data_IF_515937128872
#
_entry.id   IF_515937128872
#
_cell.length_a   1.000
_cell.length_b   1.000
_cell.length_c   1.000
_cell.angle_alpha   90.00
_cell.angle_beta   90.00
_cell.angle_gamma   90.00
#
_symmetry.space_group_name_H-M   'P 1'
#
loop_
_entity.id
_entity.type
_entity.pdbx_description
1 polymer ?
#
# COMPACT_ATOMS: atom_id res chain seq x y z
N UNK A 1 -19.28 24.34 14.88
CA UNK A 1 -19.16 23.48 14.05
C UNK A 1 -18.81 21.90 14.42
N UNK A 2 -17.65 21.88 14.52
CA UNK A 2 -16.15 21.28 14.72
C UNK A 2 -16.50 20.08 16.10
N UNK A 3 -16.91 21.06 17.24
CA UNK A 3 -17.12 19.92 18.15
C UNK A 3 -18.20 18.86 18.12
N UNK A 4 -18.93 19.54 17.27
CA UNK A 4 -20.32 18.72 17.62
C UNK A 4 -19.73 17.28 16.46
N UNK A 5 -19.64 17.87 15.46
CA UNK A 5 -18.98 16.96 14.09
C UNK A 5 -17.86 15.80 15.37
N UNK A 6 -17.02 15.99 15.76
CA UNK A 6 -15.96 15.08 16.89
C UNK A 6 -16.85 14.26 17.46
N UNK A 7 -18.07 14.99 18.15
CA UNK A 7 -18.73 13.68 19.11
C UNK A 7 -19.44 13.18 18.78
N UNK A 8 -20.09 13.33 17.34
CA UNK A 8 -20.92 12.25 16.37
C UNK A 8 -20.26 11.39 16.09
N UNK A 9 -18.79 11.32 15.29
CA UNK A 9 -17.58 10.73 15.06
C UNK A 9 -17.09 9.62 16.20
N UNK A 10 -16.93 10.14 17.34
CA UNK A 10 -16.64 10.01 18.55
C UNK A 10 -17.71 9.01 18.82
N UNK A 11 -19.43 8.87 19.04
CA UNK A 11 -20.39 8.24 19.29
C UNK A 11 -20.36 7.01 18.13
N UNK A 12 -20.16 7.17 17.30
CA UNK A 12 -20.46 6.41 16.16
C UNK A 12 -19.47 5.19 16.21
N UNK A 13 -18.04 5.60 16.04
CA UNK A 13 -16.92 4.12 16.68
C UNK A 13 -17.28 3.98 17.71
N UNK A 14 -17.76 4.41 19.07
CA UNK A 14 -18.05 3.62 20.87
C UNK A 14 -19.06 3.14 20.13
N UNK A 15 -20.05 3.25 19.71
CA UNK A 15 -21.21 2.22 19.42
C UNK A 15 -20.69 1.22 18.70
N UNK A 16 -19.97 0.98 17.03
CA UNK A 16 -18.70 0.13 16.49
C UNK A 16 -18.39 -0.98 18.10
N UNK A 17 -17.91 -0.55 18.95
CA UNK A 17 -16.99 -1.06 19.53
C UNK A 17 -18.36 -1.98 21.17
N UNK A 18 -19.13 -1.28 21.52
CA UNK A 18 -20.31 -1.79 22.20
C UNK A 18 -21.03 -2.66 21.50
N UNK A 19 -21.52 -2.42 19.65
CA UNK A 19 -21.83 -3.65 19.35
C UNK A 19 -21.36 -5.02 19.43
N UNK A 20 -19.97 -5.06 19.21
CA UNK A 20 -19.16 -6.11 19.37
C UNK A 20 -19.32 -6.59 20.46
N UNK A 21 -18.94 -6.08 21.79
CA UNK A 21 -19.44 -6.75 22.65
C UNK A 21 -19.96 -7.16 23.16
N UNK A 22 -21.48 -6.59 22.91
CA UNK A 22 -22.80 -6.86 22.98
C UNK A 22 -23.06 -8.22 22.26
N UNK A 23 -22.81 -8.66 20.90
CA UNK A 23 -23.07 -9.57 19.83
C UNK A 23 -21.82 -10.72 19.88
N UNK A 24 -20.62 -10.23 20.38
CA UNK A 24 -19.20 -11.30 20.61
C UNK A 24 -19.00 -12.10 22.22
N UNK A 25 -19.45 -10.75 22.66
CA UNK A 25 -19.10 -11.20 24.71
C UNK A 25 -17.52 -11.12 24.87
N UNK A 26 -16.70 -10.23 24.05
CA UNK A 26 -15.52 -10.03 23.94
C UNK A 26 -15.30 -8.62 24.97
N UNK A 27 -14.52 -8.85 26.25
CA UNK A 27 -13.95 -7.47 27.26
C UNK A 27 -13.71 -6.19 26.43
N UNK A 28 -14.65 -4.89 26.58
CA UNK A 28 -13.74 -4.01 25.70
C UNK A 28 -12.36 -3.50 25.83
N UNK A 29 -11.71 -3.65 27.19
CA UNK A 29 -10.84 -3.85 27.16
C UNK A 29 -9.88 -4.79 26.59
N UNK A 30 -10.31 -5.59 25.68
CA UNK A 30 -9.29 -6.34 24.69
C UNK A 30 -8.97 -5.83 23.46
N UNK A 31 -9.66 -4.93 23.57
CA UNK A 31 -10.46 -4.34 21.84
C UNK A 31 -9.26 -2.77 21.87
N UNK A 32 -9.03 -2.62 20.56
CA UNK A 32 -8.29 -1.44 20.31
C UNK A 32 -9.03 -0.65 19.60
N UNK A 33 -9.13 1.21 19.31
CA UNK A 33 -9.83 1.79 18.45
C UNK A 33 -10.71 0.70 17.48
N UNK A 34 -11.46 1.20 16.60
CA UNK A 34 -11.50 1.20 15.43
C UNK A 34 -11.24 1.71 14.53
N UNK A 35 -10.88 1.43 13.25
CA UNK A 35 -10.38 1.85 11.99
C UNK A 35 -11.68 1.53 11.35
N UNK A 36 -12.03 2.62 10.58
CA UNK A 36 -12.76 2.45 9.37
C UNK A 36 -12.44 2.04 8.17
N UNK A 37 -12.77 1.43 7.40
CA UNK A 37 -12.36 0.82 6.17
C UNK A 37 -12.98 1.03 5.48
N UNK A 38 -14.27 1.10 5.09
CA UNK A 38 -14.90 1.71 3.88
C UNK A 38 -16.41 1.82 4.04
N UNK A 39 -17.08 1.82 2.61
CA UNK A 39 -18.32 1.35 2.48
C UNK A 39 -18.77 0.48 1.10
N UNK A 40 -19.57 -0.42 1.26
CA UNK A 40 -19.95 -1.11 0.40
C UNK A 40 -21.94 -1.19 0.49
N UNK A 41 -22.15 -1.53 -0.87
CA UNK A 41 -23.47 -1.34 -1.27
C UNK A 41 -24.21 -2.76 -1.41
N UNK A 42 -25.09 -3.26 -0.47
CA UNK A 42 -25.60 -4.45 -0.55
C UNK A 42 -26.03 -4.91 -1.63
N UNK A 43 -25.91 -6.26 -2.27
CA UNK A 43 -26.60 -6.62 -3.56
C UNK A 43 -28.04 -6.66 -3.10
N UNK A 44 -28.52 -7.53 -1.57
CA UNK A 44 -30.07 -7.91 -1.81
C UNK A 44 -30.55 -6.92 -1.39
N UNK A 45 -30.31 -5.48 -0.83
CA UNK A 45 -31.43 -4.95 -0.43
C UNK A 45 -31.08 -3.22 -0.28
N UNK A 46 -30.11 -3.28 -1.40
CA UNK A 46 -29.14 -1.67 -1.92
C UNK A 46 -28.78 -0.90 -0.66
N UNK A 47 -29.07 -1.23 0.78
CA UNK A 47 -28.55 -0.40 1.69
C UNK A 47 -26.69 -0.59 1.47
N UNK A 48 -26.31 0.62 2.47
CA UNK A 48 -24.70 0.82 2.41
C UNK A 48 -24.78 -0.45 3.87
N UNK A 49 -23.41 -0.61 3.51
CA UNK A 49 -22.67 -1.36 4.97
C UNK A 49 -21.27 -0.43 5.25
N UNK A 50 -21.13 -0.12 6.33
CA UNK A 50 -20.01 0.07 6.49
C UNK A 50 -19.29 -1.23 7.41
N UNK A 51 -17.82 -0.77 6.82
CA UNK A 51 -17.17 -2.20 7.11
C UNK A 51 -15.71 -1.28 7.87
N UNK A 52 -15.59 -1.59 9.64
CA UNK A 52 -14.96 -1.61 10.65
C UNK A 52 -14.02 -2.71 10.95
N UNK A 53 -12.57 -2.03 11.06
CA UNK A 53 -11.38 -2.94 11.61
C UNK A 53 -11.08 -3.24 13.18
N UNK A 54 -11.11 -3.91 14.02
CA UNK A 54 -10.61 -3.61 15.33
C UNK A 54 -9.37 -5.07 15.98
N UNK A 55 -8.81 -4.49 16.52
CA UNK A 55 -7.83 -5.65 17.13
C UNK A 55 -8.13 -5.93 18.17
N UNK A 56 -7.95 -7.17 19.03
CA UNK A 56 -8.40 -7.79 19.91
C UNK A 56 -7.21 -8.67 20.49
N UNK A 57 -7.24 -9.13 21.40
CA UNK A 57 -5.81 -9.11 22.35
C UNK A 57 -5.51 -11.27 22.29
N UNK A 58 -7.45 -11.24 22.31
CA UNK A 58 -7.59 -13.04 22.93
C UNK A 58 -8.06 -13.64 21.22
N UNK A 59 -7.39 -15.23 22.06
CA UNK A 59 -7.38 -15.99 20.90
C UNK A 59 -8.45 -16.48 20.41
N UNK A 60 -8.34 -17.41 19.21
CA UNK A 60 -9.46 -17.28 18.33
C UNK A 60 -10.26 -18.78 19.18
N UNK A 61 -10.00 -19.54 19.97
CA UNK A 61 -10.66 -20.31 20.67
C UNK A 61 -11.34 -20.22 22.17
N UNK A 62 -10.47 -18.83 23.01
CA UNK A 62 -11.51 -18.06 23.91
C UNK A 62 -12.53 -17.08 23.15
N UNK A 63 -12.24 -16.52 22.16
CA UNK A 63 -13.39 -15.61 21.11
C UNK A 63 -14.60 -16.81 21.03
N UNK A 64 -14.65 -17.75 20.26
CA UNK A 64 -15.27 -18.90 20.14
C UNK A 64 -16.29 -19.34 21.26
N UNK A 65 -15.10 -19.57 22.71
CA UNK A 65 -16.03 -19.92 23.91
C UNK A 65 -17.14 -18.66 24.24
N UNK A 66 -16.54 -17.45 23.95
CA UNK A 66 -16.88 -15.77 24.51
C UNK A 66 -18.30 -15.89 23.82
N UNK A 67 -18.31 -16.43 22.27
CA UNK A 67 -19.86 -15.97 21.10
C UNK A 67 -21.01 -16.66 21.97
N UNK A 68 -20.43 -17.75 22.22
CA UNK A 68 -21.39 -19.11 22.69
C UNK A 68 -22.13 -18.02 23.78
N UNK A 69 -21.82 -17.34 24.31
CA UNK A 69 -22.64 -16.85 25.56
C UNK A 69 -22.89 -15.11 25.67
N UNK A 70 -22.62 -14.68 24.07
CA UNK A 70 -22.54 -13.22 23.65
C UNK A 70 -24.49 -12.94 24.46
N UNK A 71 -24.92 -11.87 24.60
CA UNK A 71 -25.95 -11.13 25.09
C UNK A 71 -26.68 -10.73 23.75
N UNK A 72 -26.14 -10.51 22.56
CA UNK A 72 -26.88 -10.15 21.46
C UNK A 72 -26.34 -10.89 20.55
N UNK A 73 -25.86 -12.23 20.90
CA UNK A 73 -25.45 -13.10 19.79
C UNK A 73 -26.53 -13.56 18.45
N UNK A 74 -27.53 -13.52 19.08
CA UNK A 74 -28.56 -13.75 17.87
C UNK A 74 -28.82 -12.77 16.80
N UNK A 75 -28.00 -11.77 17.33
CA UNK A 75 -28.03 -10.92 15.43
C UNK A 75 -27.04 -10.81 14.70
N UNK A 76 -26.26 -11.41 15.27
CA UNK A 76 -25.08 -12.05 14.48
C UNK A 76 -25.42 -13.86 13.38
N UNK A 77 -24.94 -13.68 12.48
CA UNK A 77 -25.40 -14.50 11.79
C UNK A 77 -24.28 -16.20 11.92
N UNK A 78 -23.08 -15.71 12.02
CA UNK A 78 -22.19 -16.57 11.86
C UNK A 78 -20.80 -15.74 12.40
N UNK A 79 -20.20 -16.17 13.29
CA UNK A 79 -18.46 -15.97 13.64
C UNK A 79 -17.77 -16.92 12.63
N UNK A 80 -17.18 -16.27 11.35
CA UNK A 80 -16.16 -16.85 10.52
C UNK A 80 -14.86 -16.74 11.30
N UNK A 81 -14.05 -18.01 11.48
CA UNK A 81 -12.92 -18.11 11.57
C UNK A 81 -11.84 -18.57 10.45
N UNK A 82 -11.13 -17.46 9.93
CA UNK A 82 -10.20 -17.79 8.98
C UNK A 82 -8.90 -18.26 9.25
N UNK A 83 -8.09 -18.94 8.92
CA UNK A 83 -6.65 -19.10 8.87
C UNK A 83 -6.25 -18.43 8.38
N UNK A 84 -4.88 -17.93 8.30
CA UNK A 84 -4.38 -17.57 7.23
C UNK A 84 -2.32 -17.66 7.66
N UNK A 85 -2.33 -18.06 6.36
CA UNK A 85 -0.50 -18.74 6.35
C UNK A 85 0.13 -17.88 6.08
N UNK A 86 1.15 -17.42 6.54
CA UNK A 86 2.26 -16.55 6.22
C UNK A 86 3.53 -18.02 5.86
N UNK A 87 4.05 -17.13 5.08
CA UNK A 87 5.08 -18.24 4.56
C UNK A 87 6.50 -17.35 5.12
N UNK A 88 6.08 -17.66 6.30
CA UNK A 88 7.87 -17.46 7.07
C UNK A 88 7.30 -17.72 8.46
N UNK A 89 6.13 -19.14 8.77
CA UNK A 89 6.37 -20.19 9.93
C UNK A 89 5.75 -19.70 10.85
N UNK A 90 5.17 -18.51 11.67
CA UNK A 90 4.13 -18.08 12.52
C UNK A 90 2.80 -17.96 11.83
N UNK A 91 1.72 -18.52 12.57
CA UNK A 91 0.54 -18.97 12.24
C UNK A 91 -0.46 -18.09 13.33
N UNK A 92 -1.22 -17.37 12.86
CA UNK A 92 -2.08 -16.68 13.02
C UNK A 92 -3.89 -16.47 12.76
N UNK A 93 -4.65 -16.32 13.47
CA UNK A 93 -5.79 -16.45 13.12
C UNK A 93 -6.85 -15.70 13.33
N UNK A 94 -7.70 -15.45 11.40
CA UNK A 94 -8.69 -14.16 12.19
C UNK A 94 -9.44 -14.77 12.28
N UNK A 95 -10.65 -13.41 12.41
CA UNK A 95 -11.98 -13.95 12.92
C UNK A 95 -12.67 -12.61 12.04
N UNK A 96 -14.55 -12.96 11.03
CA UNK A 96 -14.80 -11.88 10.58
C UNK A 96 -16.45 -12.47 10.77
N UNK A 97 -17.52 -11.60 11.18
CA UNK A 97 -19.18 -11.48 11.34
C UNK A 97 -19.55 -10.54 9.92
N UNK A 98 -21.08 -11.62 9.85
CA UNK A 98 -21.65 -10.75 8.86
C UNK A 98 -22.97 -10.83 9.87
N UNK A 99 -23.59 -9.68 9.78
CA UNK A 99 -24.50 -9.32 10.57
C UNK A 99 -25.86 -8.38 9.58
N UNK A 100 -26.89 -8.61 9.49
CA UNK A 100 -27.96 -8.04 8.98
C UNK A 100 -28.41 -6.45 9.09
N UNK A 101 -27.52 -5.69 9.64
CA UNK A 101 -27.18 -4.61 10.08
C UNK A 101 -25.74 -3.66 9.57
N UNK A 102 -24.50 -4.38 10.44
CA UNK A 102 -23.32 -3.93 10.19
C UNK A 102 -22.52 -5.31 10.02
N UNK A 103 -21.11 -5.47 9.46
CA UNK A 103 -20.73 -5.87 9.12
C UNK A 103 -18.63 -5.57 9.88
N UNK A 104 -18.96 -6.51 11.23
CA UNK A 104 -18.02 -6.21 12.40
C UNK A 104 -16.71 -7.31 12.03
N UNK A 105 -15.08 -7.10 11.92
CA UNK A 105 -14.30 -8.35 11.63
C UNK A 105 -13.36 -7.80 13.54
N UNK A 106 -12.88 -9.04 13.78
CA UNK A 106 -12.40 -8.46 14.75
C UNK A 106 -11.37 -9.40 14.79
N UNK A 107 -9.51 -8.72 15.00
CA UNK A 107 -8.21 -9.57 14.97
C UNK A 107 -7.37 -8.98 15.95
N UNK A 108 -6.75 -10.72 15.76
CA UNK A 108 -5.84 -11.07 17.09
C UNK A 108 -4.71 -10.08 16.62
N UNK A 109 -3.83 -9.68 17.35
CA UNK A 109 -3.09 -8.79 17.41
C UNK A 109 -1.55 -8.55 16.04
N UNK A 110 -1.73 -7.64 15.04
CA UNK A 110 -0.86 -7.44 13.99
C UNK A 110 -2.01 -7.55 12.78
N UNK A 111 -2.35 -6.79 12.42
CA UNK A 111 -3.23 -6.42 11.29
C UNK A 111 -3.22 -4.82 11.40
N UNK A 112 -2.30 -3.99 10.63
CA UNK A 112 -2.30 -3.22 9.67
C UNK A 112 -2.39 -3.39 8.31
N UNK A 113 -1.71 -4.87 7.88
CA UNK A 113 -1.81 -5.15 6.16
C UNK A 113 -2.74 -6.19 5.93
N UNK A 114 -4.04 -5.72 5.55
CA UNK A 114 -4.87 -5.79 4.58
C UNK A 114 -5.12 -4.76 3.56
N UNK A 115 -4.04 -4.41 2.69
CA UNK A 115 -3.95 -4.18 1.41
C UNK A 115 -2.63 -4.43 1.59
N UNK A 116 -2.58 -5.37 -0.23
CA UNK A 116 -0.40 -5.50 -0.78
C UNK A 116 0.42 -6.21 0.29
N UNK A 117 -0.09 -7.35 0.33
CA UNK A 117 0.79 -8.72 -0.10
C UNK A 117 2.16 -8.59 -0.66
N UNK A 118 1.66 -7.42 -1.61
CA UNK A 118 2.53 -7.32 -2.66
C UNK A 118 2.69 -5.71 -2.62
N UNK A 119 2.99 -4.97 -1.42
CA UNK A 119 3.62 -3.71 -1.62
C UNK A 119 4.69 -3.98 -1.29
N UNK A 120 5.88 -3.24 -3.14
CA UNK A 120 6.89 -3.18 -2.70
C UNK A 120 7.27 -1.80 -3.00
N UNK A 121 8.21 -1.45 -2.10
CA UNK A 121 8.66 0.13 -1.54
C UNK A 121 10.58 -0.35 -1.56
N UNK A 122 11.00 0.56 -2.21
CA UNK A 122 12.60 0.05 -2.80
C UNK A 122 12.86 1.62 -2.90
N UNK A 123 13.67 1.42 -2.17
CA UNK A 123 14.85 2.81 -1.70
C UNK A 123 15.82 2.76 -2.42
N UNK A 124 16.18 3.46 -3.62
CA UNK A 124 17.71 3.18 -4.53
C UNK A 124 18.45 3.52 -4.54
N UNK A 125 19.28 3.47 -3.92
CA UNK A 125 21.35 3.30 -3.56
C UNK A 125 20.86 3.67 -2.08
N UNK A 126 20.14 3.00 -1.31
CA UNK A 126 20.31 3.21 -0.34
C UNK A 126 21.09 1.95 0.39
N UNK A 127 22.30 2.16 1.57
CA UNK A 127 22.82 1.24 2.19
C UNK A 127 21.52 0.32 3.17
N UNK A 128 20.56 1.15 3.89
CA UNK A 128 20.03 0.44 4.61
C UNK A 128 18.98 0.20 4.60
N UNK A 129 17.85 -0.44 4.87
CA UNK A 129 16.63 -0.48 5.10
C UNK A 129 15.85 0.56 5.95
N UNK A 130 14.82 1.51 5.73
CA UNK A 130 14.15 2.87 6.32
C UNK A 130 13.42 1.75 7.15
N UNK A 131 12.54 2.02 8.04
CA UNK A 131 11.57 1.60 8.91
C UNK A 131 10.99 2.95 8.96
N UNK A 132 9.65 3.46 8.78
CA UNK A 132 8.91 4.45 9.13
C UNK A 132 8.11 4.24 10.22
N UNK A 133 8.44 5.47 11.34
CA UNK A 133 8.33 5.08 12.73
C UNK A 133 6.63 5.73 13.04
N UNK A 134 6.19 5.84 11.95
CA UNK A 134 4.93 6.51 12.56
C UNK A 134 3.80 5.69 12.80
N UNK A 135 3.38 5.43 13.87
CA UNK A 135 2.32 4.47 14.11
C UNK A 135 0.99 4.02 13.39
N UNK A 136 0.87 4.35 12.45
CA UNK A 136 -0.54 4.41 11.78
C UNK A 136 0.07 3.60 10.72
N UNK A 137 1.20 3.49 9.98
CA UNK A 137 1.54 2.64 9.11
C UNK A 137 3.02 2.47 8.79
N UNK A 138 3.04 0.96 9.44
CA UNK A 138 4.68 0.16 9.52
C UNK A 138 4.60 0.04 7.39
N UNK A 139 5.20 1.02 7.30
CA UNK A 139 5.90 1.16 5.71
C UNK A 139 7.02 1.03 5.44
N UNK A 140 7.80 -0.30 5.45
CA UNK A 140 9.07 -0.47 5.46
C UNK A 140 10.10 -0.30 3.93
N UNK A 141 10.74 0.35 3.91
CA UNK A 141 11.66 0.47 2.20
C UNK A 141 12.57 0.01 2.27
N UNK A 142 12.53 -0.81 1.37
CA UNK A 142 14.09 -2.14 0.87
C UNK A 142 14.72 -1.44 0.29
N UNK A 143 16.52 -1.64 0.51
CA UNK A 143 17.32 -1.34 -0.20
C UNK A 143 17.24 -2.26 -1.82
N UNK A 144 17.74 -1.55 -2.57
CA UNK A 144 17.38 -2.28 -4.32
C UNK A 144 18.31 -3.11 -4.86
N UNK A 145 19.46 -3.99 -3.43
CA UNK A 145 20.36 -4.83 -3.66
C UNK A 145 19.77 -5.60 -4.35
N UNK A 146 18.73 -6.33 -4.01
CA UNK A 146 18.19 -7.57 -4.71
C UNK A 146 17.42 -7.75 -5.80
N UNK A 147 16.90 -6.39 -6.37
CA UNK A 147 15.94 -6.30 -7.72
C UNK A 147 16.95 -5.87 -8.85
N UNK A 148 18.12 -5.38 -8.17
CA UNK A 148 19.21 -5.10 -9.78
C UNK A 148 20.62 -5.17 -8.87
N UNK A 149 21.50 -5.19 -10.09
CA UNK A 149 22.96 -5.69 -9.75
C UNK A 149 24.14 -4.74 -10.33
N UNK A 150 23.34 -3.81 -11.45
CA UNK A 150 24.43 -2.53 -12.21
C UNK A 150 24.27 -1.75 -11.21
N UNK A 151 25.03 -0.63 -11.64
CA UNK A 151 24.66 0.72 -11.64
C UNK A 151 25.72 1.07 -9.87
N UNK A 152 25.81 2.62 -10.02
CA UNK A 152 26.61 3.06 -8.84
C UNK A 152 25.38 3.70 -7.84
N UNK A 153 26.02 4.12 -6.41
CA UNK A 153 24.83 4.55 -5.39
C UNK A 153 25.59 5.80 -5.59
N UNK A 154 24.46 7.25 -5.00
CA UNK A 154 24.90 8.09 -4.30
C UNK A 154 24.32 8.85 -3.79
N UNK A 155 24.56 9.39 -2.95
CA UNK A 155 24.01 10.31 -1.35
C UNK A 155 23.86 11.81 -2.23
N UNK A 156 22.68 12.03 -2.17
CA UNK A 156 22.40 13.42 -2.67
C UNK A 156 22.70 14.86 -1.61
N UNK A 157 22.99 15.69 -2.19
CA UNK A 157 23.16 16.77 -1.36
C UNK A 157 21.49 17.77 -1.40
N UNK A 158 20.91 17.21 -0.58
CA UNK A 158 19.52 18.04 -0.15
C UNK A 158 19.13 17.03 1.68
N UNK A 159 18.51 18.09 1.65
CA UNK A 159 17.68 18.26 3.43
C UNK A 159 16.78 18.72 2.98
N UNK A 160 15.80 18.82 2.06
CA UNK A 160 14.01 18.95 2.32
C UNK A 160 13.64 17.96 1.57
N UNK A 161 14.22 17.02 1.08
CA UNK A 161 13.20 15.65 -0.15
C UNK A 161 12.89 14.80 1.01
N UNK A 162 11.63 13.96 0.63
CA UNK A 162 11.55 12.84 1.48
C UNK A 162 12.77 11.41 1.51
N UNK A 163 12.85 11.07 2.42
CA UNK A 163 13.43 9.90 2.97
C UNK A 163 14.08 9.43 1.91
N UNK A 164 13.42 9.03 0.81
CA UNK A 164 13.62 7.56 0.05
C UNK A 164 13.99 8.70 -1.38
N UNK A 165 14.19 10.00 -1.51
CA UNK A 165 14.69 10.90 -2.66
C UNK A 165 15.78 11.10 -1.78
N UNK A 166 16.75 10.55 -0.57
CA UNK A 166 18.14 10.98 -0.27
C UNK A 166 18.92 10.81 -1.42
N UNK A 167 18.66 9.62 -1.39
CA UNK A 167 19.76 8.58 -2.19
C UNK A 167 19.34 8.54 -3.40
N UNK A 168 20.42 7.99 -4.57
CA UNK A 168 19.77 7.46 -6.24
C UNK A 168 20.86 6.45 -6.29
N UNK A 169 20.23 5.85 -7.72
CA UNK A 169 21.54 4.91 -8.08
C UNK A 169 21.46 5.28 -9.25
N UNK A 170 23.00 5.44 -10.11
CA UNK A 170 23.07 5.64 -11.30
C UNK A 170 23.32 4.91 -12.64
N UNK A 171 23.29 4.54 -13.55
CA UNK A 171 24.11 3.55 -14.25
C UNK A 171 24.95 4.33 -15.76
N UNK A 172 26.11 4.36 -15.30
CA UNK A 172 26.91 4.58 -16.26
C UNK A 172 27.31 3.77 -17.22
N UNK A 173 27.15 2.34 -17.29
CA UNK A 173 27.18 1.65 -18.37
C UNK A 173 25.57 0.83 -18.41
N UNK A 174 25.81 0.35 -19.86
CA UNK A 174 24.56 -0.66 -20.07
C UNK A 174 23.34 0.02 -20.07
N UNK A 175 23.42 0.56 -21.79
CA UNK A 175 21.88 1.09 -22.60
C UNK A 175 20.65 1.13 -21.85
N UNK A 176 20.62 -0.32 -21.26
CA UNK A 176 19.36 -0.66 -20.68
C UNK A 176 19.24 -1.30 -19.23
N UNK A 177 19.27 -1.52 -18.11
CA UNK A 177 19.16 -1.66 -16.77
C UNK A 177 17.68 -1.68 -16.26
N UNK A 178 17.72 -2.72 -15.54
CA UNK A 178 16.58 -3.39 -15.74
C UNK A 178 16.24 -3.74 -14.18
N UNK A 179 15.48 -3.41 -13.00
CA UNK A 179 15.16 -3.84 -12.06
C UNK A 179 13.97 -5.10 -12.05
N UNK A 180 14.20 -6.24 -11.63
CA UNK A 180 13.42 -7.40 -11.62
C UNK A 180 12.59 -7.80 -9.86
N UNK A 181 10.97 -7.08 -10.35
CA UNK A 181 10.35 -7.15 -8.83
C UNK A 181 9.81 -8.05 -8.47
N UNK A 182 10.17 -8.79 -8.04
CA UNK A 182 8.85 -9.93 -7.41
C UNK A 182 8.03 -9.67 -6.94
N UNK A 183 6.85 -10.07 -7.32
CA UNK A 183 5.34 -9.55 -7.31
C UNK A 183 4.51 -11.33 -6.67
N UNK A 184 4.10 -11.56 -5.80
CA UNK A 184 3.28 -12.92 -5.43
C UNK A 184 2.48 -13.34 -6.10
N UNK A 185 1.19 -11.73 -6.47
CA UNK A 185 -0.04 -12.37 -7.32
C UNK A 185 0.40 -12.00 -8.28
N UNK A 186 -0.06 -13.24 -9.86
CA UNK A 186 -0.38 -12.95 -11.03
C UNK A 186 -1.76 -12.65 -11.71
N UNK A 187 -1.74 -11.52 -12.82
CA UNK A 187 -2.84 -11.43 -13.49
C UNK A 187 -3.80 -10.24 -12.41
N UNK A 188 -3.11 -9.18 -11.29
CA UNK A 188 -3.14 -8.43 -10.63
C UNK A 188 -3.10 -6.84 -10.90
N UNK A 189 -3.74 -6.07 -10.42
CA UNK A 189 -3.63 -4.88 -10.92
C UNK A 189 -2.81 -3.93 -9.78
N UNK A 190 -1.58 -3.36 -10.43
CA UNK A 190 -0.54 -2.38 -9.57
C UNK A 190 -0.47 -1.21 -9.58
N UNK A 191 -0.38 -0.37 -9.00
CA UNK A 191 0.39 0.68 -9.12
C UNK A 191 2.08 0.86 -9.12
N UNK A 192 2.20 0.66 -10.16
CA UNK A 192 3.63 1.55 -10.13
C UNK A 192 4.25 2.62 -10.19
N UNK A 193 4.95 2.99 -9.20
CA UNK A 193 5.85 4.40 -8.91
C UNK A 193 7.25 3.99 -9.11
N UNK A 194 7.57 5.11 -10.12
CA UNK A 194 9.19 5.62 -9.93
C UNK A 194 9.48 6.92 -9.67
N UNK A 195 10.13 7.35 -8.74
CA UNK A 195 10.62 8.60 -8.44
C UNK A 195 12.17 8.81 -8.26
N UNK A 196 12.10 10.85 -9.00
CA UNK A 196 13.46 10.56 -9.74
C UNK A 196 14.01 11.94 -9.07
N UNK A 197 15.39 12.11 -8.41
CA UNK A 197 15.72 13.23 -7.87
C UNK A 197 17.02 13.29 -8.61
N UNK A 198 17.15 14.23 -9.18
CA UNK A 198 18.48 14.62 -9.47
C UNK A 198 19.50 15.40 -8.92
N UNK A 199 18.83 16.30 -8.17
CA UNK A 199 19.27 16.98 -7.30
C UNK A 199 21.33 17.38 -7.68
N UNK A 200 21.45 17.47 -8.45
CA UNK A 200 22.72 18.08 -9.66
C UNK A 200 24.08 16.60 -8.99
N UNK A 201 23.37 15.75 -8.59
CA UNK A 201 24.70 14.69 -8.47
C UNK A 201 25.75 14.28 -8.99
N UNK A 202 25.84 14.95 -10.16
CA UNK A 202 27.23 14.63 -10.89
C UNK A 202 28.20 16.29 -11.18
N UNK A 203 27.23 17.27 -10.92
CA UNK A 203 27.83 18.27 -11.03
C UNK A 203 27.56 18.96 -12.55
N UNK A 204 26.82 18.41 -13.31
CA UNK A 204 26.96 19.21 -14.61
C UNK A 204 26.03 20.26 -15.14
N UNK A 205 25.07 20.52 -13.88
CA UNK A 205 23.44 21.00 -13.74
C UNK A 205 22.96 20.83 -15.08
N UNK A 206 23.19 19.49 -15.65
CA UNK A 206 22.27 19.13 -16.66
C UNK A 206 21.24 18.18 -16.72
N UNK A 207 20.27 17.94 -15.98
CA UNK A 207 19.58 16.33 -16.09
C UNK A 207 19.41 15.94 -17.41
N UNK A 208 20.10 14.39 -17.34
CA UNK A 208 20.18 13.41 -18.16
C UNK A 208 18.13 13.29 -18.61
N UNK A 209 18.02 12.98 -20.12
CA UNK A 209 16.67 12.59 -20.54
C UNK A 209 16.75 10.74 -20.73
N UNK A 210 15.63 9.92 -20.46
CA UNK A 210 16.16 8.85 -20.53
C UNK A 210 14.02 8.03 -20.68
N UNK A 211 14.08 7.28 -21.39
CA UNK A 211 12.77 5.99 -21.08
C UNK A 211 13.07 5.37 -20.35
N UNK A 212 11.69 5.17 -19.66
CA UNK A 212 11.41 4.33 -18.50
C UNK A 212 10.39 3.39 -19.61
N UNK A 213 10.72 1.81 -19.21
CA UNK A 213 9.80 0.85 -19.69
C UNK A 213 9.66 0.05 -18.43
N UNK A 214 8.26 -0.76 -18.41
CA UNK A 214 7.39 -1.90 -18.06
C UNK A 214 7.52 -2.87 -18.62
N UNK A 215 7.95 -4.01 -18.28
CA UNK A 215 7.83 -4.89 -18.76
C UNK A 215 8.42 -5.04 -20.58
N UNK A 216 9.15 -4.17 -21.19
CA UNK A 216 9.51 -4.10 -22.34
C UNK A 216 8.55 -3.23 -23.12
N UNK A 217 7.24 -2.35 -22.32
CA UNK A 217 6.94 -1.62 -22.90
C UNK A 217 7.05 -0.44 -22.37
N UNK A 218 6.90 0.76 -23.27
CA UNK A 218 7.16 2.19 -22.78
C UNK A 218 6.35 2.52 -21.68
N UNK A 219 6.63 2.98 -20.86
CA UNK A 219 6.32 3.65 -19.57
C UNK A 219 6.12 4.82 -19.92
N UNK A 220 7.16 5.68 -20.27
CA UNK A 220 7.32 7.89 -19.80
C UNK A 220 9.01 7.88 -20.39
N UNK A 221 8.92 9.33 -21.10
CA UNK A 221 10.20 9.79 -20.97
C UNK A 221 10.43 10.49 -19.94
N UNK A 222 11.62 10.16 -19.10
CA UNK A 222 11.77 11.10 -18.02
C UNK A 222 12.76 12.26 -18.67
N UNK A 223 12.58 13.49 -18.11
CA UNK A 223 13.63 14.43 -18.29
C UNK A 223 13.78 15.84 -17.11
N UNK A 224 13.70 14.75 -15.91
CA UNK A 224 13.59 15.59 -14.73
C UNK A 224 13.73 17.01 -14.23
N UNK A 225 13.16 17.41 -13.54
CA UNK A 225 13.09 18.97 -12.87
C UNK A 225 12.50 18.69 -11.39
N UNK A 226 12.99 19.63 -10.56
CA UNK A 226 14.40 18.43 -9.68
C UNK A 226 13.06 17.49 -9.26
N UNK A 227 12.26 16.98 -9.12
CA UNK A 227 12.29 16.21 -8.57
C UNK A 227 10.73 15.63 -9.26
N UNK A 228 11.07 14.22 -9.74
CA UNK A 228 9.60 13.97 -10.42
C UNK A 228 9.23 12.55 -10.36
N UNK A 229 7.86 11.83 -10.29
CA UNK A 229 7.53 10.73 -10.27
C UNK A 229 6.67 10.57 -11.12
N UNK A 230 6.89 9.09 -11.86
CA UNK A 230 5.87 9.18 -13.23
C UNK A 230 4.79 7.59 -12.01
N UNK A 231 3.82 7.65 -12.05
CA UNK A 231 2.61 6.08 -12.00
C UNK A 231 2.36 5.81 -13.00
N UNK A 232 1.97 4.74 -12.97
CA UNK A 232 1.11 3.99 -13.88
C UNK A 232 0.33 3.09 -13.51
N UNK A 233 -1.32 2.19 -13.92
CA UNK A 233 -1.71 1.18 -13.39
C UNK A 233 -1.52 0.07 -14.45
N UNK A 234 -0.95 -1.17 -14.08
CA UNK A 234 -0.48 -2.20 -15.16
C UNK A 234 -1.02 -3.43 -14.75
N UNK A 235 -1.02 -4.35 -15.29
CA UNK A 235 -1.42 -5.97 -14.82
C UNK A 235 -0.33 -6.61 -14.95
N UNK A 236 -0.09 -7.23 -13.92
CA UNK A 236 1.09 -8.35 -14.39
C UNK A 236 0.73 -9.56 -14.70
N UNK A 237 1.25 -10.26 -15.94
CA UNK A 237 1.26 -11.08 -16.16
C UNK A 237 1.74 -12.65 -15.90
N UNK A 238 2.83 -12.33 -14.78
CA UNK A 238 3.30 -13.19 -14.21
C UNK A 238 3.56 -12.67 -12.48
N UNK A 239 4.40 -13.80 -11.75
CA UNK A 239 4.37 -13.09 -10.38
C UNK A 239 5.50 -12.67 -10.12
N UNK A 240 6.41 -11.73 -11.21
CA UNK A 240 7.60 -10.68 -11.71
C UNK A 240 6.90 -9.42 -11.95
N UNK A 241 7.53 -8.51 -12.40
CA UNK A 241 7.59 -7.21 -13.12
C UNK A 241 8.87 -6.82 -13.38
N UNK A 242 9.70 -6.07 -14.39
CA UNK A 242 10.03 -6.04 -15.10
C UNK A 242 10.30 -4.41 -14.78
N UNK A 243 11.22 -3.51 -14.61
CA UNK A 243 11.09 -1.89 -15.01
C UNK A 243 12.55 -1.57 -15.18
N UNK A 244 12.67 -1.17 -16.48
CA UNK A 244 13.88 -0.72 -16.77
C UNK A 244 14.05 1.28 -17.56
N UNK A 245 15.14 1.09 -16.92
CA UNK A 245 16.17 2.97 -17.70
C UNK A 245 16.71 2.25 -18.79
N UNK A 246 16.18 3.21 -19.36
CA UNK A 246 16.92 2.98 -21.05
C UNK A 246 17.05 4.46 -21.65
N UNK A 247 18.62 4.30 -21.86
CA UNK A 247 18.63 5.52 -22.44
C UNK A 247 19.03 5.58 -23.86
N UNK A 248 18.37 7.38 -23.58
CA UNK A 248 17.92 8.02 -25.09
C UNK A 248 19.42 8.32 -26.21
N UNK A 249 20.16 8.17 -25.14
CA UNK A 249 21.85 8.63 -26.15
C UNK A 249 23.16 8.26 -25.22
N UNK A 250 23.90 8.05 -25.40
CA UNK A 250 25.23 7.70 -24.61
C UNK A 250 25.86 8.54 -23.57
N UNK A 251 25.36 9.43 -23.81
CA UNK A 251 25.74 10.78 -22.64
C UNK A 251 24.88 10.45 -21.60
N UNK A 252 23.56 10.01 -21.97
CA UNK A 252 22.02 10.48 -20.56
C UNK A 252 22.21 9.40 -20.00
N UNK A 253 23.05 9.47 -19.03
CA UNK A 253 23.07 8.45 -17.71
C UNK A 253 21.65 8.47 -17.04
N UNK A 254 20.90 7.31 -17.13
CA UNK A 254 19.94 7.05 -16.39
C UNK A 254 19.99 6.72 -14.87
N UNK A 255 19.20 7.43 -13.94
CA UNK A 255 18.75 7.05 -12.36
C UNK A 255 18.39 6.49 -11.89
N UNK A 256 18.00 6.12 -10.75
CA UNK A 256 16.05 6.19 -9.82
C UNK A 256 16.75 6.33 -8.57
N UNK A 257 15.89 7.18 -7.85
CA UNK A 257 15.48 7.40 -6.07
C UNK A 257 14.42 6.32 -5.62
N UNK A 258 13.60 6.09 -6.41
CA UNK A 258 12.50 5.56 -5.48
C UNK A 258 12.11 4.86 -6.26
N UNK A 259 11.71 3.02 -5.97
CA UNK A 259 10.50 2.32 -6.83
C UNK A 259 9.46 1.67 -6.38
N UNK A 260 8.37 1.77 -6.60
CA UNK A 260 6.98 1.12 -5.94
C UNK A 260 6.42 0.47 -7.05
N UNK A 261 5.76 -0.60 -6.26
CA UNK A 261 4.30 -1.26 -6.92
C UNK A 261 3.24 -1.91 -5.38
N UNK A 262 2.54 -1.61 -5.55
CA UNK A 262 1.82 -1.41 -4.63
C UNK A 262 0.29 -2.08 -5.54
N UNK A 263 0.04 -3.15 -5.06
CA UNK A 263 -1.04 -4.14 -5.35
C UNK A 263 -2.67 -3.55 -5.01
N UNK A 264 -3.48 -3.39 -6.45
CA UNK A 264 -4.64 -2.41 -6.42
C UNK A 264 -5.84 -3.88 -5.86
N UNK A 265 -6.64 -2.53 -5.20
CA UNK A 265 -8.28 -3.89 -5.40
C UNK A 265 -8.58 -3.50 -7.09
N UNK A 266 -9.01 -4.87 -7.10
CA UNK A 266 -9.69 -5.37 -8.41
C UNK A 266 -10.56 -4.06 -8.99
N UNK A 267 -11.84 -3.84 -8.15
CA UNK A 267 -13.09 -3.22 -8.36
C UNK A 267 -11.92 -1.65 -8.70
N UNK A 268 -10.81 -1.01 -8.38
CA UNK A 268 -10.42 0.35 -8.77
C UNK A 268 -10.53 -0.13 -10.49
N UNK A 269 -11.09 1.53 -10.84
CA UNK A 269 -10.92 0.96 -12.04
C UNK A 269 -11.27 0.27 -13.23
N UNK A 270 -12.64 -0.14 -12.34
CA UNK A 270 -13.08 -1.68 -13.07
C UNK A 270 -13.47 -1.80 -15.01
N UNK A 271 -13.29 -0.54 -15.12
CA UNK A 271 -13.88 -0.08 -16.66
C UNK A 271 -12.65 0.07 -17.62
N UNK A 272 -11.88 -0.25 -16.87
CA UNK A 272 -10.53 -0.45 -17.66
C UNK A 272 -9.83 -1.71 -17.80
N UNK A 273 -10.41 -2.40 -19.40
CA UNK A 273 -9.91 -3.72 -19.00
C UNK A 273 -8.35 -4.28 -19.34
N UNK A 274 -8.42 -5.73 -18.82
CA UNK A 274 -7.32 -6.49 -18.30
C UNK A 274 -5.65 -6.29 -19.66
N UNK A 275 -6.63 -5.02 -20.66
CA UNK A 275 -5.26 -5.29 -21.71
C UNK A 275 -4.82 -3.39 -21.71
N UNK A 276 -5.54 -2.46 -20.93
CA UNK A 276 -5.69 -1.42 -20.70
C UNK A 276 -4.50 -0.74 -19.90
N UNK A 277 -2.97 -0.25 -20.11
CA UNK A 277 -2.74 0.33 -19.02
C UNK A 277 -2.76 2.29 -18.89
N UNK A 278 -3.37 2.16 -17.24
CA UNK A 278 -3.26 4.05 -17.20
C UNK A 278 -1.86 4.58 -17.17
N UNK A 279 -1.88 5.61 -17.77
CA UNK A 279 -0.88 6.63 -17.20
C UNK A 279 -1.32 7.69 -15.82
N UNK A 280 -0.44 8.13 -14.89
CA UNK A 280 -0.85 9.03 -13.85
C UNK A 280 -1.19 10.51 -15.32
N UNK A 281 -2.15 11.44 -15.14
CA UNK A 281 -1.76 12.35 -16.11
C UNK A 281 -1.76 13.37 -14.98
N UNK A 282 -2.91 13.55 -13.81
CA UNK A 282 -3.08 14.18 -12.98
C UNK A 282 -3.44 14.01 -11.46
N UNK A 283 -3.14 14.42 -10.16
CA UNK A 283 -3.99 14.61 -9.20
C UNK A 283 -4.32 15.79 -8.42
N UNK A 284 -5.49 15.50 -8.21
CA UNK A 284 -5.86 16.99 -7.82
C UNK A 284 -6.95 16.56 -6.64
N UNK A 285 -6.04 17.43 -5.74
CA UNK A 285 -7.75 17.68 -3.96
C UNK A 285 -7.87 18.82 -4.26
N UNK A 286 -9.39 18.70 -4.89
CA UNK A 286 -10.08 19.59 -4.57
C UNK A 286 -10.63 20.33 -3.33
N UNK A 287 -10.85 21.47 -2.67
CA UNK A 287 -10.96 21.84 -1.66
C UNK A 287 -9.88 22.09 -0.52
N UNK A 288 -8.67 21.31 -0.73
CA UNK A 288 -7.50 21.36 0.61
C UNK A 288 -6.21 21.68 -0.26
N UNK A 289 -5.28 22.30 0.84
CA UNK A 289 -4.16 23.07 0.82
C UNK A 289 -3.34 21.62 0.12
N UNK A 290 -3.47 20.80 0.90
CA UNK A 290 -2.46 19.15 1.15
C UNK A 290 -2.43 18.55 -0.44
N UNK A 291 -1.50 18.27 -1.09
CA UNK A 291 -1.37 17.35 -2.06
C UNK A 291 -1.74 16.01 -2.02
N UNK A 292 -2.62 14.98 -2.52
CA UNK A 292 -2.94 13.78 -2.34
C UNK A 292 -1.60 13.37 -2.68
N UNK A 293 -0.35 12.24 -1.72
CA UNK A 293 0.87 11.78 -2.63
C UNK A 293 0.70 10.51 -2.07
#
# INVERSE_FOLDING_TARGET
MDLINRNISREMFDSIIREVVEEIGVPAASLCDPVFIGISRRILNVRPAAFFFIKCSLQSNEIQQLYLGAQDGYESTQLYTVTMYYKFGNQLNLKCLSNRKSKVCMFDEIFHNRLRHDDLRIDCGSSLNQMNPQPETYLEWHTDKSFIKTGQNKLLPTNHTPTQLKTLRFFPKGQKNCYNLPLFTQYYKFLFRAGFCYANYNGLSKPPSFRLEIDGHFWASVTTSPSEYHELLYIIQEKQATVCLVWTNDDEVSFISSLGATAQLSDLYKFVDNKTTLFLHSRINYGANKRVE
#
